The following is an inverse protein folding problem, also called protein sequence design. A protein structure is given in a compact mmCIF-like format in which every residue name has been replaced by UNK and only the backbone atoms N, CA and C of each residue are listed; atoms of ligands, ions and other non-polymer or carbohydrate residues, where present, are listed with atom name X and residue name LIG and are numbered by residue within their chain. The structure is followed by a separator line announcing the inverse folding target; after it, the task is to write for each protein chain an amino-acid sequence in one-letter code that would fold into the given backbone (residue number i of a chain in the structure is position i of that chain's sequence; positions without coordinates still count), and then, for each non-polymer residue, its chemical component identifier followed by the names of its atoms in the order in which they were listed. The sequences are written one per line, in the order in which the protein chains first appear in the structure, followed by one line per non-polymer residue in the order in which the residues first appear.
data_IF_272870398586
#
_entry.id   IF_272870398586
#
_cell.length_a   1.000
_cell.length_b   1.000
_cell.length_c   1.000
_cell.angle_alpha   90.00
_cell.angle_beta   90.00
_cell.angle_gamma   90.00
#
_symmetry.space_group_name_H-M   'P 1'
#
loop_
_entity.id
_entity.type
_entity.pdbx_description
1 polymer ?
#
# COMPACT_ATOMS: atom_id res chain seq x y z
N UNK A 1 -49.47 -24.05 -18.57
CA UNK A 1 -48.54 -24.76 -18.05
C UNK A 1 -47.39 -23.34 -17.92
N UNK A 2 -47.68 -22.29 -16.80
CA UNK A 2 -46.42 -21.38 -16.85
C UNK A 2 -45.71 -21.30 -15.22
N UNK A 3 -45.33 -22.42 -15.13
CA UNK A 3 -45.23 -22.74 -13.39
C UNK A 3 -43.39 -23.03 -13.33
N UNK A 4 -42.60 -23.12 -15.12
CA UNK A 4 -41.35 -23.56 -15.00
C UNK A 4 -40.76 -22.52 -15.39
N UNK A 5 -40.96 -21.17 -15.32
CA UNK A 5 -39.88 -20.29 -15.63
C UNK A 5 -39.57 -19.48 -14.63
N UNK A 6 -40.51 -19.43 -13.23
CA UNK A 6 -40.19 -18.55 -11.79
C UNK A 6 -39.24 -20.12 -11.01
N UNK A 7 -39.05 -20.95 -10.93
CA UNK A 7 -38.04 -21.73 -10.75
C UNK A 7 -36.50 -21.15 -11.42
N UNK A 8 -36.44 -21.54 -12.56
CA UNK A 8 -35.21 -20.96 -13.14
C UNK A 8 -34.77 -19.99 -13.10
N UNK A 9 -35.28 -18.76 -12.76
CA UNK A 9 -35.16 -17.14 -11.87
C UNK A 9 -34.66 -17.11 -10.85
N UNK A 10 -35.16 -18.34 -9.39
CA UNK A 10 -34.30 -18.64 -8.39
C UNK A 10 -33.19 -19.21 -8.20
N UNK A 11 -32.08 -19.80 -9.10
CA UNK A 11 -31.46 -20.29 -9.28
C UNK A 11 -30.36 -19.77 -9.63
N UNK A 12 -30.72 -18.69 -9.93
CA UNK A 12 -29.33 -17.68 -10.36
C UNK A 12 -29.00 -16.50 -9.06
N UNK A 13 -30.19 -16.66 -8.19
CA UNK A 13 -30.13 -15.36 -6.71
C UNK A 13 -29.21 -16.45 -6.01
N UNK A 14 -28.82 -17.93 -5.89
CA UNK A 14 -28.10 -18.80 -5.25
C UNK A 14 -26.40 -18.44 -5.68
N UNK A 15 -26.25 -18.09 -6.61
CA UNK A 15 -24.25 -17.77 -7.10
C UNK A 15 -24.39 -15.97 -6.39
N UNK A 16 -25.15 -15.66 -5.62
CA UNK A 16 -24.90 -14.59 -5.58
C UNK A 16 -23.31 -14.59 -4.96
N UNK A 17 -22.34 -13.79 -5.45
CA UNK A 17 -21.53 -12.79 -4.62
C UNK A 17 -20.35 -13.90 -3.91
N UNK A 18 -19.55 -14.22 -5.05
CA UNK A 18 -17.59 -13.89 -5.28
C UNK A 18 -17.82 -12.71 -5.47
N UNK A 19 -18.26 -11.41 -5.01
CA UNK A 19 -17.74 -10.40 -4.87
C UNK A 19 -16.46 -10.36 -4.97
N UNK A 20 -15.43 -9.84 -6.35
CA UNK A 20 -14.00 -9.72 -6.05
C UNK A 20 -13.80 -9.58 -5.11
N UNK A 21 -12.97 -10.54 -3.65
CA UNK A 21 -12.89 -10.11 -2.59
C UNK A 21 -12.29 -8.88 -2.51
N UNK A 22 -12.16 -8.19 -1.55
CA UNK A 22 -11.75 -6.38 -1.27
C UNK A 22 -9.87 -7.11 -1.78
N UNK A 23 -9.63 -6.05 -2.74
CA UNK A 23 -8.09 -6.03 -3.35
C UNK A 23 -7.40 -6.60 -2.30
N UNK A 24 -7.30 -8.05 -2.21
CA UNK A 24 -6.07 -8.52 -1.24
C UNK A 24 -4.91 -8.32 -1.77
N UNK A 25 -4.16 -7.64 -0.80
CA UNK A 25 -2.55 -6.94 -1.37
C UNK A 25 -2.00 -7.99 -2.30
N UNK A 26 -1.83 -7.84 -3.36
CA UNK A 26 -1.40 -8.83 -4.00
C UNK A 26 0.55 -8.74 -4.18
N UNK A 27 1.23 -9.38 -3.35
CA UNK A 27 2.44 -9.26 -3.55
C UNK A 27 3.05 -10.14 -4.79
N UNK A 28 3.59 -8.95 -5.39
CA UNK A 28 4.18 -9.55 -6.71
C UNK A 28 5.41 -9.60 -7.10
N UNK A 29 6.09 -10.31 -7.98
CA UNK A 29 7.42 -10.41 -8.31
C UNK A 29 7.46 -10.05 -9.86
N UNK A 30 8.63 -9.08 -10.08
CA UNK A 30 9.00 -8.97 -11.62
C UNK A 30 10.36 -9.48 -11.52
N UNK A 31 10.24 -10.57 -12.60
CA UNK A 31 11.21 -11.65 -13.24
C UNK A 31 12.90 -10.80 -13.22
N UNK A 32 13.55 -10.44 -12.58
CA UNK A 32 14.68 -9.99 -12.39
C UNK A 32 16.01 -10.29 -14.15
N UNK A 33 16.18 -9.88 -15.08
CA UNK A 33 17.16 -10.86 -16.23
C UNK A 33 18.55 -10.57 -15.80
N UNK A 34 18.97 -9.98 -15.12
CA UNK A 34 20.16 -9.58 -14.44
C UNK A 34 20.75 -10.16 -13.21
N UNK A 35 20.08 -10.16 -12.23
CA UNK A 35 20.71 -10.64 -11.07
C UNK A 35 19.56 -11.45 -10.26
N UNK A 36 19.73 -12.37 -9.53
CA UNK A 36 18.88 -13.58 -8.87
C UNK A 36 18.02 -13.04 -7.72
N UNK A 37 18.26 -11.30 -7.60
CA UNK A 37 17.56 -10.92 -6.48
C UNK A 37 16.31 -10.72 -6.81
N UNK A 38 15.36 -11.72 -6.21
CA UNK A 38 13.90 -11.45 -6.14
C UNK A 38 13.49 -10.64 -5.07
N UNK A 39 13.09 -8.89 -6.18
CA UNK A 39 12.66 -7.87 -5.65
C UNK A 39 10.90 -7.85 -5.34
N UNK A 40 10.66 -8.03 -4.20
CA UNK A 40 9.18 -7.56 -4.06
C UNK A 40 8.36 -6.49 -4.35
N UNK A 41 7.52 -5.60 -4.96
CA UNK A 41 7.17 -4.76 -6.04
C UNK A 41 5.99 -5.00 -5.65
N UNK A 42 5.49 -3.24 -4.95
CA UNK A 42 4.07 -3.09 -4.54
C UNK A 42 3.63 -1.97 -5.74
N UNK A 43 2.10 -2.56 -5.55
CA UNK A 43 1.31 -1.74 -6.23
C UNK A 43 0.38 -1.31 -5.62
N UNK A 44 0.06 0.23 -5.05
CA UNK A 44 -1.07 1.02 -4.30
C UNK A 44 -1.92 0.32 -3.62
N UNK A 45 -1.77 0.28 -2.54
CA UNK A 45 -2.57 -0.09 -1.39
C UNK A 45 -3.09 0.62 -1.43
N UNK A 46 -4.29 0.97 -1.67
CA UNK A 46 -5.78 1.85 -1.67
C UNK A 46 -5.80 2.47 -0.06
N UNK A 47 -5.11 1.37 0.81
CA UNK A 47 -5.47 1.72 2.30
C UNK A 47 -3.64 2.27 3.13
N UNK A 48 -2.97 2.50 2.13
CA UNK A 48 -1.80 2.83 2.63
C UNK A 48 -1.85 4.45 3.21
N UNK A 49 -1.00 5.16 3.83
CA UNK A 49 -0.68 6.44 3.88
C UNK A 49 0.24 6.52 3.41
N UNK A 50 -0.17 7.97 2.50
CA UNK A 50 0.82 8.51 1.30
C UNK A 50 2.05 9.14 1.91
N UNK A 51 2.19 9.05 3.06
CA UNK A 51 3.40 9.93 3.27
C UNK A 51 3.18 11.02 3.43
N UNK A 52 2.26 12.37 2.67
CA UNK A 52 2.16 13.65 2.80
C UNK A 52 1.55 13.86 3.46
N UNK A 53 1.96 15.26 3.92
CA UNK A 53 1.40 15.92 4.91
C UNK A 53 1.28 17.77 4.21
N UNK A 54 0.46 18.49 5.03
CA UNK A 54 0.36 19.26 4.36
C UNK A 54 0.85 20.44 5.69
N UNK A 55 1.34 21.61 5.89
CA UNK A 55 1.12 23.19 6.10
C UNK A 55 1.08 24.40 5.32
N UNK A 56 0.54 25.55 6.09
CA UNK A 56 0.39 26.49 5.88
C UNK A 56 1.23 27.50 5.88
N UNK A 57 1.95 28.13 5.33
CA UNK A 57 3.09 29.29 4.93
C UNK A 57 2.77 29.99 5.02
N UNK A 58 2.96 31.57 5.68
CA UNK A 58 2.56 33.12 5.54
C UNK A 58 3.61 33.57 5.14
N UNK A 59 3.32 33.86 3.61
CA UNK A 59 4.58 34.27 2.87
C UNK A 59 4.13 35.59 2.49
N UNK A 60 5.55 36.72 2.00
CA UNK A 60 5.31 37.84 1.60
C UNK A 60 4.37 38.00 0.27
N UNK A 61 3.52 38.74 0.37
CA UNK A 61 3.10 38.96 -0.97
C UNK A 61 2.52 40.57 -1.08
N UNK A 62 2.52 41.21 -2.56
CA UNK A 62 2.62 42.43 -2.35
C UNK A 62 0.75 42.79 -2.21
N UNK A 63 0.10 41.88 -2.21
CA UNK A 63 -1.36 41.35 -1.79
C UNK A 63 -1.71 40.97 -0.24
N UNK A 64 -1.79 41.77 0.93
CA UNK A 64 -1.82 40.96 1.77
C UNK A 64 -2.70 39.90 2.43
N UNK A 65 -3.73 40.12 1.48
CA UNK A 65 -5.00 38.88 1.54
C UNK A 65 -4.92 37.30 1.02
N UNK A 66 -3.38 37.32 0.45
CA UNK A 66 -2.81 36.22 -0.23
C UNK A 66 -1.69 35.62 -0.22
N UNK A 67 -1.17 35.67 1.51
CA UNK A 67 0.00 35.78 2.18
C UNK A 67 0.11 34.48 2.03
N UNK A 68 -1.30 33.63 2.77
CA UNK A 68 -1.46 32.00 3.07
C UNK A 68 -1.12 31.26 2.01
N UNK A 69 0.33 30.39 1.89
CA UNK A 69 0.64 29.43 0.94
C UNK A 69 0.40 27.67 1.47
N UNK A 70 -0.41 26.74 1.03
CA UNK A 70 -0.49 25.76 1.56
C UNK A 70 0.63 24.94 0.93
N UNK A 71 1.61 24.39 1.32
CA UNK A 71 2.51 23.42 0.93
C UNK A 71 2.46 21.53 1.64
N UNK A 72 2.82 20.48 0.71
CA UNK A 72 3.04 19.76 0.37
C UNK A 72 4.87 19.22 0.99
N UNK A 73 4.39 18.25 1.43
CA UNK A 73 6.16 17.62 2.64
C UNK A 73 5.63 15.99 2.93
N UNK A 74 6.86 15.31 3.38
CA UNK A 74 6.51 14.09 3.73
C UNK A 74 6.77 13.94 4.99
N UNK A 75 5.59 13.44 5.70
CA UNK A 75 5.28 13.54 7.19
C UNK A 75 6.82 12.65 7.94
N UNK A 76 6.73 12.92 9.17
CA UNK A 76 7.75 12.15 10.56
C UNK A 76 8.42 11.36 9.33
N UNK A 77 9.08 10.35 9.78
CA UNK A 77 10.34 9.38 9.04
C UNK A 77 9.33 8.39 7.96
N UNK A 78 9.16 9.72 7.00
CA UNK A 78 9.00 9.12 6.10
C UNK A 78 10.02 10.18 4.94
N UNK A 79 10.64 9.59 3.22
CA UNK A 79 12.06 9.90 2.57
C UNK A 79 11.24 10.74 1.13
N UNK A 80 11.08 11.57 0.57
CA UNK A 80 10.90 12.02 -0.61
C UNK A 80 12.06 10.61 -1.52
N UNK A 81 11.22 9.92 -2.23
CA UNK A 81 11.48 9.37 -3.45
C UNK A 81 11.32 9.53 -4.92
N UNK A 82 10.32 10.52 -5.10
CA UNK A 82 10.24 11.60 -6.19
C UNK A 82 11.21 11.89 -7.01
N UNK A 83 10.91 12.97 -7.97
CA UNK A 83 11.44 13.66 -8.60
C UNK A 83 11.35 15.24 -8.72
N UNK A 84 11.78 15.98 -9.31
CA UNK A 84 11.38 17.57 -9.28
C UNK A 84 9.60 18.13 -9.39
N UNK A 85 9.24 16.85 -10.20
CA UNK A 85 7.50 17.22 -10.32
C UNK A 85 6.40 16.24 -9.63
N UNK A 86 7.10 15.39 -9.10
CA UNK A 86 6.40 14.44 -7.96
C UNK A 86 7.18 14.32 -7.01
N UNK A 87 5.73 14.75 -6.22
CA UNK A 87 5.99 14.28 -4.53
C UNK A 87 5.83 12.61 -4.17
N UNK A 88 6.86 11.54 -3.68
CA UNK A 88 6.89 10.10 -3.72
C UNK A 88 7.43 10.16 -2.24
N UNK A 89 6.29 10.42 -1.19
CA UNK A 89 6.97 9.37 0.05
C UNK A 89 6.75 8.33 0.19
N UNK A 90 7.83 7.47 0.92
CA UNK A 90 8.02 6.28 1.36
C UNK A 90 8.72 6.46 2.70
N UNK A 91 7.94 5.30 3.36
CA UNK A 91 7.83 5.27 4.67
C UNK A 91 9.39 4.55 4.75
N UNK A 92 10.20 5.18 6.21
CA UNK A 92 11.88 4.77 6.81
C UNK A 92 11.29 3.59 7.90
N UNK A 93 12.03 2.28 6.87
CA UNK A 93 11.97 1.20 7.93
C UNK A 93 13.16 1.16 8.99
N UNK A 94 12.93 1.55 10.17
CA UNK A 94 14.38 1.24 11.14
C UNK A 94 14.69 -0.08 11.90
N UNK A 95 13.77 -1.15 11.16
CA UNK A 95 13.38 -2.17 11.20
C UNK A 95 13.78 -3.32 10.06
N UNK A 96 14.27 -4.30 10.41
CA UNK A 96 14.71 -5.37 9.10
C UNK A 96 13.19 -5.83 8.64
N UNK A 97 12.66 -5.39 7.37
CA UNK A 97 11.96 -5.85 6.96
C UNK A 97 12.67 -6.80 5.69
N UNK A 98 13.33 -7.42 5.78
CA UNK A 98 14.23 -8.46 4.92
C UNK A 98 13.43 -9.38 4.22
N UNK A 99 12.24 -9.67 4.41
CA UNK A 99 11.02 -10.71 4.00
C UNK A 99 9.90 -9.86 3.72
N UNK A 100 9.61 -8.75 3.42
CA UNK A 100 8.48 -7.89 3.60
C UNK A 100 8.53 -6.75 3.19
N UNK A 101 7.66 -6.20 3.00
CA UNK A 101 7.48 -4.73 2.34
C UNK A 101 7.03 -3.45 3.92
N UNK A 102 7.80 -2.50 3.49
CA UNK A 102 7.70 -1.45 4.72
C UNK A 102 6.65 -0.55 4.48
N UNK A 103 5.77 -0.70 5.15
CA UNK A 103 4.26 -0.26 4.92
C UNK A 103 3.85 1.24 5.98
N UNK A 104 4.25 1.20 6.77
CA UNK A 104 4.73 2.81 7.76
C UNK A 104 5.75 2.72 8.25
N UNK A 105 6.28 3.29 8.81
CA UNK A 105 7.22 3.94 9.89
C UNK A 105 7.21 2.96 11.01
N UNK A 106 8.69 1.49 11.23
CA UNK A 106 7.98 0.56 11.74
C UNK A 106 7.54 -0.36 11.71
N UNK A 107 7.11 -0.21 10.78
CA UNK A 107 5.40 -1.60 10.29
C UNK A 107 6.07 -2.02 9.50
N UNK A 108 6.49 -3.60 9.01
CA UNK A 108 6.40 -4.13 8.21
C UNK A 108 5.12 -5.20 7.58
N UNK A 109 5.16 -4.98 6.66
CA UNK A 109 3.71 -6.94 6.02
C UNK A 109 4.73 -7.41 5.64
N UNK A 110 4.84 -8.58 6.08
CA UNK A 110 5.23 -9.93 5.89
C UNK A 110 5.20 -10.27 4.48
N UNK A 111 5.69 -10.98 3.53
CA UNK A 111 5.85 -11.69 2.50
C UNK A 111 4.82 -12.94 2.74
N UNK A 112 4.03 -13.39 1.71
CA UNK A 112 3.20 -15.16 1.83
C UNK A 112 4.32 -16.08 1.95
N UNK A 113 3.97 -16.69 3.57
CA UNK A 113 4.84 -17.43 4.42
C UNK A 113 5.79 -17.55 5.50
N UNK A 114 5.76 -15.99 5.47
CA UNK A 114 6.46 -15.14 6.45
C UNK A 114 5.64 -14.52 7.89
N UNK A 115 5.86 -14.68 9.00
CA UNK A 115 5.49 -13.89 10.14
C UNK A 115 6.14 -12.89 10.83
N UNK A 116 5.62 -12.27 11.14
CA UNK A 116 5.93 -11.50 12.14
C UNK A 116 6.74 -11.81 13.23
N UNK A 117 7.82 -11.97 13.77
CA UNK A 117 8.26 -12.64 15.23
C UNK A 117 9.55 -11.47 14.71
N UNK A 118 9.73 -10.98 16.55
CA UNK A 118 10.91 -10.35 17.15
C UNK A 118 11.27 -8.97 16.09
N UNK A 119 10.46 -8.47 15.54
CA UNK A 119 10.83 -6.97 14.71
C UNK A 119 11.58 -7.60 13.33
N UNK A 120 11.26 -8.99 13.01
CA UNK A 120 11.41 -9.19 11.80
C UNK A 120 10.29 -10.36 10.61
N UNK A 121 10.63 -10.12 9.87
CA UNK A 121 9.80 -11.33 8.78
C UNK A 121 10.61 -12.88 8.97
N UNK A 122 10.30 -13.58 9.56
CA UNK A 122 10.44 -15.08 9.76
C UNK A 122 9.47 -16.06 8.71
N UNK A 123 10.34 -16.93 8.49
CA UNK A 123 9.71 -18.31 7.60
C UNK A 123 8.81 -18.79 8.59
N UNK A 124 7.70 -19.34 8.22
CA UNK A 124 6.50 -19.85 8.75
C UNK A 124 6.89 -21.51 9.13
N UNK A 125 7.74 -22.29 8.19
CA UNK A 125 8.01 -23.15 8.04
C UNK A 125 9.58 -23.82 8.72
N UNK A 126 10.02 -22.78 8.82
CA UNK A 126 11.34 -23.00 9.97
C UNK A 126 11.19 -22.53 11.79
N UNK A 127 10.54 -23.82 12.10
CA UNK A 127 9.67 -23.83 13.55
C UNK A 127 10.49 -25.08 13.97
N UNK A 128 11.99 -24.61 14.21
CA UNK A 128 12.35 -25.42 15.38
C UNK A 128 12.29 -24.91 16.66
#
# INVERSE_FOLDING_TARGET
MHLTSTLIGLLIIGTALELPTPIAAQFWKTPNKDNNNLNWRNEALARRPSGICYKTLTVDTVNPNSRSRQISFCCNDYVNKGNNQLLKCEPICREDCSNGLCITPGDCECAPGYERRDRKCRNMLNRD
#
